data_IF_692436607610
#
_entry.id   IF_692436607610
#
_cell.length_a   1.000
_cell.length_b   1.000
_cell.length_c   1.000
_cell.angle_alpha   90.00
_cell.angle_beta   90.00
_cell.angle_gamma   90.00
#
_symmetry.space_group_name_H-M   'P 1'
#
loop_
_entity.id
_entity.type
_entity.pdbx_description
1 polymer ?
#
# COMPACT_ATOMS: atom_id res chain seq x y z
N UNK A 1 -7.77 11.65 -33.78
CA UNK A 1 -8.30 10.62 -32.89
C UNK A 1 -7.12 10.98 -31.56
N UNK A 2 -7.20 12.02 -31.36
CA UNK A 2 -5.67 12.30 -30.30
C UNK A 2 -6.41 11.85 -29.00
N UNK A 3 -5.41 11.45 -28.00
CA UNK A 3 -4.43 11.53 -27.27
C UNK A 3 -5.76 12.09 -25.84
N UNK A 4 -6.27 10.90 -25.30
CA UNK A 4 -6.72 10.73 -23.85
C UNK A 4 -6.16 10.10 -23.64
N UNK A 5 -4.58 9.91 -22.79
CA UNK A 5 -3.76 8.78 -22.16
C UNK A 5 -4.18 9.25 -21.02
N UNK A 6 -4.88 8.87 -20.08
CA UNK A 6 -5.17 8.85 -18.46
C UNK A 6 -3.81 9.29 -17.87
N UNK A 7 -3.23 10.38 -17.21
CA UNK A 7 -2.47 10.94 -16.43
C UNK A 7 -1.73 9.64 -15.41
N UNK A 8 -2.83 9.37 -14.88
CA UNK A 8 -2.87 8.57 -13.00
C UNK A 8 -2.66 7.44 -13.03
N UNK A 9 -2.33 6.62 -14.45
CA UNK A 9 -2.21 5.06 -14.61
C UNK A 9 -0.62 4.98 -15.08
N UNK A 10 0.24 5.66 -14.59
CA UNK A 10 1.36 5.54 -15.21
C UNK A 10 1.83 3.30 -15.26
N UNK A 11 2.21 3.58 -14.44
CA UNK A 11 2.32 1.73 -14.69
C UNK A 11 1.79 0.73 -15.49
N UNK A 12 0.63 0.92 -15.60
CA UNK A 12 -0.25 0.39 -16.41
C UNK A 12 -0.20 0.79 -18.28
N UNK A 13 0.08 2.07 -18.32
CA UNK A 13 -0.31 2.49 -19.44
C UNK A 13 1.28 2.74 -20.40
N UNK A 14 2.41 2.64 -19.37
CA UNK A 14 3.90 3.71 -19.88
C UNK A 14 5.16 2.63 -18.86
N UNK A 15 4.63 1.60 -18.03
CA UNK A 15 5.11 0.50 -17.41
C UNK A 15 6.60 1.22 -16.47
N UNK A 16 5.91 2.46 -16.13
CA UNK A 16 7.32 3.13 -15.74
C UNK A 16 6.61 4.29 -14.75
N UNK A 17 7.36 5.11 -13.96
CA UNK A 17 7.31 6.77 -13.47
C UNK A 17 8.50 6.92 -12.96
N UNK A 18 8.88 8.33 -13.79
CA UNK A 18 10.48 8.64 -13.26
C UNK A 18 11.42 7.48 -13.46
N UNK A 19 12.22 7.12 -12.19
CA UNK A 19 12.94 5.92 -12.03
C UNK A 19 12.50 4.48 -11.82
N UNK A 20 11.21 4.22 -11.75
CA UNK A 20 10.66 3.49 -11.19
C UNK A 20 10.34 2.61 -12.93
N UNK A 21 10.66 1.28 -12.84
CA UNK A 21 10.50 0.75 -13.73
C UNK A 21 9.96 -0.58 -13.56
N UNK A 22 8.69 -0.92 -13.88
CA UNK A 22 8.52 -2.39 -14.20
C UNK A 22 9.34 -3.08 -15.24
N UNK A 23 10.20 -3.98 -14.34
CA UNK A 23 10.63 -4.94 -15.06
C UNK A 23 10.35 -6.77 -14.69
N UNK A 24 9.28 -6.83 -14.11
CA UNK A 24 8.38 -8.07 -13.39
C UNK A 24 7.11 -8.20 -13.40
N UNK A 25 6.44 -9.49 -13.16
CA UNK A 25 4.85 -9.19 -12.59
C UNK A 25 4.80 -8.20 -11.70
N UNK A 26 3.36 -7.21 -11.95
CA UNK A 26 3.32 -5.90 -10.44
C UNK A 26 2.03 -6.41 -10.46
N UNK A 27 2.00 -6.41 -9.16
CA UNK A 27 -0.11 -6.22 -9.28
C UNK A 27 0.01 -4.54 -8.29
N UNK A 28 -1.17 -4.09 -9.04
CA UNK A 28 -1.33 -2.22 -8.79
C UNK A 28 -1.93 -2.32 -7.65
N UNK A 29 -1.75 -1.09 -7.47
CA UNK A 29 -2.86 -0.36 -6.25
C UNK A 29 -1.94 0.02 -5.23
N UNK A 30 -2.22 1.29 -4.74
CA UNK A 30 -1.99 1.48 -3.14
C UNK A 30 -3.11 2.15 -2.60
N UNK A 31 -4.27 2.42 -3.11
CA UNK A 31 -5.15 3.08 -2.56
C UNK A 31 -6.13 1.70 -2.20
N UNK A 32 -6.84 1.18 -1.09
CA UNK A 32 -7.50 -0.05 -1.01
C UNK A 32 -8.22 0.01 0.42
N UNK A 33 -9.58 -0.53 0.30
CA UNK A 33 -10.42 -0.82 1.17
C UNK A 33 -11.14 -2.29 0.80
N UNK A 34 -11.01 -2.91 2.04
CA UNK A 34 -11.70 -4.49 1.95
C UNK A 34 -12.31 -4.58 3.28
N UNK A 35 -12.21 -5.81 3.76
CA UNK A 35 -13.02 -6.72 4.31
C UNK A 35 -12.23 -7.47 5.38
N UNK A 36 -11.81 -7.41 6.12
CA UNK A 36 -10.86 -8.10 7.29
C UNK A 36 -11.78 -9.65 6.77
N UNK A 37 -10.77 -10.97 6.53
CA UNK A 37 -11.20 -11.69 6.33
C UNK A 37 -10.30 -12.78 7.47
N UNK A 38 -9.31 -12.89 7.80
CA UNK A 38 -8.68 -13.20 8.94
C UNK A 38 -7.64 -12.44 9.72
N UNK A 39 -7.30 -12.86 11.11
CA UNK A 39 -6.91 -11.92 12.19
C UNK A 39 -6.09 -12.41 12.66
N UNK A 40 -4.24 -11.80 13.10
CA UNK A 40 -3.35 -12.83 13.34
C UNK A 40 -3.79 -12.99 15.27
N UNK A 41 -3.16 -13.98 15.43
CA UNK A 41 -3.18 -13.91 17.44
C UNK A 41 -3.02 -12.94 18.20
N UNK A 42 -2.22 -11.98 17.58
CA UNK A 42 -1.92 -10.67 18.64
C UNK A 42 -2.52 -9.08 18.46
N UNK A 43 -3.44 -8.99 17.23
CA UNK A 43 -4.47 -8.68 16.82
C UNK A 43 -5.78 -8.42 18.06
N UNK A 44 -6.01 -7.03 18.45
CA UNK A 44 -6.75 -7.13 19.85
C UNK A 44 -7.95 -5.89 19.36
N UNK A 45 -7.61 -4.75 18.13
CA UNK A 45 -8.63 -3.95 18.09
C UNK A 45 -9.31 -4.06 16.62
N UNK A 46 -8.98 -5.25 16.13
CA UNK A 46 -10.07 -5.80 15.16
C UNK A 46 -10.15 -7.34 14.57
N UNK A 47 -11.57 -6.83 14.13
CA UNK A 47 -12.40 -8.39 14.05
C UNK A 47 -13.06 -8.44 12.49
N UNK A 48 -12.60 -9.93 12.72
CA UNK A 48 -13.09 -10.59 10.62
C UNK A 48 -14.76 -9.85 10.51
N UNK A 49 -14.98 -9.35 9.40
CA UNK A 49 -15.60 -8.86 8.87
C UNK A 49 -16.36 -7.67 8.88
N UNK A 50 -14.95 -6.97 9.50
CA UNK A 50 -14.63 -5.17 9.54
C UNK A 50 -14.47 -4.93 8.30
N UNK A 51 -15.18 -3.83 7.81
CA UNK A 51 -14.60 -3.07 6.37
C UNK A 51 -13.38 -2.23 7.19
N UNK A 52 -12.64 -1.94 6.46
CA UNK A 52 -11.45 -1.22 6.23
C UNK A 52 -10.67 -0.55 5.26
N UNK A 53 -9.91 0.29 6.02
CA UNK A 53 -8.54 1.16 4.69
C UNK A 53 -7.48 0.86 5.33
N UNK A 54 -6.53 0.46 5.07
CA UNK A 54 -5.43 0.43 5.21
C UNK A 54 -4.06 1.99 4.63
N UNK A 55 -2.69 1.69 5.47
CA UNK A 55 -1.86 2.77 5.03
C UNK A 55 -0.96 2.07 3.67
N UNK A 56 -0.81 2.26 2.51
CA UNK A 56 -0.28 1.39 1.63
C UNK A 56 1.59 1.75 2.05
N UNK A 57 1.87 1.92 3.07
CA UNK A 57 3.17 2.65 3.17
C UNK A 57 3.91 1.54 3.73
N UNK A 58 5.27 1.46 3.39
CA UNK A 58 6.50 0.78 4.31
C UNK A 58 7.16 1.67 4.40
N UNK A 59 7.46 2.19 6.45
CA UNK A 59 8.70 2.83 6.35
C UNK A 59 9.73 2.43 7.03
N UNK A 60 10.56 2.12 7.42
CA UNK A 60 11.63 1.83 7.76
C UNK A 60 12.15 1.81 9.24
N UNK A 61 11.10 2.32 10.03
CA UNK A 61 10.71 2.05 11.82
C UNK A 61 11.94 2.95 12.15
N UNK A 62 13.46 2.94 12.02
CA UNK A 62 14.56 3.16 12.57
C UNK A 62 14.75 4.52 12.76
N UNK A 63 14.34 5.53 11.47
CA UNK A 63 14.95 6.92 11.10
C UNK A 63 14.20 7.88 12.37
N UNK A 64 14.56 8.83 12.43
CA UNK A 64 14.59 10.31 13.41
C UNK A 64 13.04 10.29 13.16
N UNK A 65 12.81 10.30 11.63
CA UNK A 65 11.47 11.27 11.35
C UNK A 65 10.45 9.57 11.87
N UNK A 66 10.92 8.47 11.40
CA UNK A 66 9.97 7.36 11.78
C UNK A 66 9.49 7.72 13.63
N UNK A 67 10.52 7.26 14.25
CA UNK A 67 10.48 7.59 15.40
C UNK A 67 9.85 8.70 16.19
N UNK A 68 9.85 9.57 15.64
CA UNK A 68 9.53 10.67 16.18
C UNK A 68 8.11 11.41 15.89
N UNK A 69 7.52 10.15 15.27
CA UNK A 69 6.07 9.92 14.20
C UNK A 69 5.70 10.80 12.90
N UNK A 70 6.92 11.44 12.50
CA UNK A 70 6.77 11.97 11.37
C UNK A 70 7.24 10.42 9.98
N UNK A 71 6.87 9.81 10.32
CA UNK A 71 7.07 8.98 9.05
C UNK A 71 7.38 8.89 7.71
N UNK A 72 6.06 9.66 7.79
CA UNK A 72 5.85 10.09 6.06
C UNK A 72 7.11 11.01 5.60
N UNK A 73 8.08 11.56 6.40
CA UNK A 73 9.06 11.78 5.83
C UNK A 73 10.45 10.80 6.02
N UNK A 74 9.95 9.84 5.89
CA UNK A 74 11.02 8.71 5.55
C UNK A 74 11.58 8.38 4.60
N UNK A 75 12.96 8.43 4.09
CA UNK A 75 13.50 8.19 2.80
C UNK A 75 13.67 7.18 2.42
N UNK A 76 13.34 5.97 3.33
CA UNK A 76 13.09 4.62 2.84
C UNK A 76 11.65 3.97 2.79
N UNK A 77 10.74 5.11 2.22
CA UNK A 77 9.74 4.44 2.27
C UNK A 77 9.38 3.87 0.71
N UNK A 78 8.46 2.95 0.97
CA UNK A 78 8.04 1.90 -0.06
C UNK A 78 6.33 1.98 0.20
N UNK A 79 5.90 1.92 -1.20
CA UNK A 79 4.22 1.54 -1.21
C UNK A 79 4.19 0.23 -2.32
N UNK A 80 2.66 -0.11 -1.58
CA UNK A 80 2.13 -1.33 -2.30
C UNK A 80 1.88 -0.31 -4.05
N UNK A 81 2.08 -1.51 -4.93
CA UNK A 81 1.94 -2.07 -6.50
C UNK A 81 3.16 -0.59 -6.94
N UNK A 82 4.28 -0.63 -6.11
CA UNK A 82 5.68 0.42 -6.75
C UNK A 82 6.65 -0.74 -7.08
N UNK A 83 7.09 -0.34 -8.18
CA UNK A 83 8.32 -1.09 -8.68
C UNK A 83 9.60 -0.84 -7.55
N UNK A 84 10.63 -1.75 -7.08
CA UNK A 84 10.06 -3.21 -7.10
C UNK A 84 9.94 -4.18 -6.65
N UNK A 85 8.86 -3.48 -5.60
CA UNK A 85 8.30 -4.34 -4.74
C UNK A 85 6.69 -4.87 -5.10
N UNK A 86 6.64 -6.06 -5.15
CA UNK A 86 5.28 -6.63 -5.16
C UNK A 86 5.05 -7.17 -3.91
N UNK A 87 4.12 -6.38 -3.13
CA UNK A 87 3.95 -6.96 -1.69
C UNK A 87 2.43 -6.81 -2.02
N UNK A 88 1.71 -7.13 -2.68
CA UNK A 88 0.01 -7.18 -2.82
C UNK A 88 0.54 -8.66 -3.42
N UNK A 89 -0.39 -9.46 -2.94
CA UNK A 89 -0.89 -11.10 -3.48
C UNK A 89 -1.95 -11.25 -4.38
N UNK A 90 -2.91 -10.59 -4.58
CA UNK A 90 -3.90 -10.52 -5.40
C UNK A 90 -4.71 -10.05 -4.57
N UNK A 91 -6.05 -10.61 -4.44
CA UNK A 91 -7.89 -9.99 -3.82
C UNK A 91 -7.33 -9.98 -2.31
N UNK A 92 -5.84 -10.79 -1.80
CA UNK A 92 -6.27 -10.44 -0.22
C UNK A 92 -3.92 -9.74 -0.07
N UNK A 93 -4.10 -9.16 1.41
CA UNK A 93 -3.03 -8.44 1.98
C UNK A 93 -2.99 -8.91 3.01
N UNK A 94 -1.49 -9.09 3.76
CA UNK A 94 -1.44 -8.96 5.14
C UNK A 94 -0.57 -7.56 5.53
N UNK A 95 -1.30 -7.22 6.18
CA UNK A 95 -0.94 -5.89 7.03
C UNK A 95 -0.74 -5.51 8.43
N UNK A 96 0.06 -4.81 8.88
CA UNK A 96 0.27 -4.90 10.48
C UNK A 96 -1.08 -3.96 10.96
N UNK A 97 -1.55 -4.71 11.87
CA UNK A 97 -3.10 -4.13 12.72
C UNK A 97 -2.73 -2.48 12.79
N UNK A 98 -1.57 -1.92 13.31
CA UNK A 98 -1.29 -0.34 13.58
C UNK A 98 -1.38 0.05 11.87
N UNK A 99 -1.94 -0.13 11.11
CA UNK A 99 -1.77 0.22 9.89
C UNK A 99 -3.33 0.06 8.95
N UNK A 100 -4.32 -0.43 9.91
CA UNK A 100 -5.52 -0.87 9.48
C UNK A 100 -6.56 0.48 10.10
N UNK A 101 -7.18 1.01 9.36
CA UNK A 101 -8.14 1.39 9.94
C UNK A 101 -9.30 1.65 9.48
N UNK A 102 -10.34 1.16 10.69
CA UNK A 102 -11.66 0.61 10.73
C UNK A 102 -12.57 2.08 10.10
N UNK A 103 -13.71 1.70 9.18
CA UNK A 103 -14.75 2.42 8.65
C UNK A 103 -15.51 2.73 9.72
N UNK A 104 -15.46 4.13 9.52
CA UNK A 104 -16.02 4.99 10.85
C UNK A 104 -17.28 5.32 10.45
N UNK A 105 -18.18 4.80 9.70
CA UNK A 105 -19.32 4.75 9.00
C UNK A 105 -20.41 3.71 9.38
#
# INVERSE_FOLDING_TARGET
MSEYADPYIHYYLHGRISSFVVKKPLILGHECSGEIVEVGRDVSRLEVGQRVVIEPEFVCEKCPYCRSGRYNLCRNVKFYGTPPFNDLRGICITVSEQKVQPDSR
#
